data_IF_781265729234
#
_entry.id   IF_781265729234
#
_cell.length_a   1.000
_cell.length_b   1.000
_cell.length_c   1.000
_cell.angle_alpha   90.00
_cell.angle_beta   90.00
_cell.angle_gamma   90.00
#
_symmetry.space_group_name_H-M   'P 1'
#
loop_
_entity.id
_entity.type
_entity.pdbx_description
1 polymer ?
#
# COMPACT_ATOMS: atom_id res chain seq x y z
N UNK A 1 -24.93 -16.16 -10.19
CA UNK A 1 -23.97 -17.63 -9.66
C UNK A 1 -24.18 -17.19 -8.61
N UNK A 2 -24.96 -18.05 -7.93
CA UNK A 2 -25.24 -18.12 -6.06
C UNK A 2 -24.39 -19.18 -5.54
N UNK A 3 -23.06 -19.17 -4.90
CA UNK A 3 -22.82 -20.20 -4.04
C UNK A 3 -22.99 -19.76 -2.75
N UNK A 4 -24.25 -20.46 -1.72
CA UNK A 4 -24.35 -20.58 -0.40
C UNK A 4 -23.31 -21.89 0.28
N UNK A 5 -22.95 -21.75 1.57
CA UNK A 5 -22.16 -22.15 2.37
C UNK A 5 -22.60 -22.10 4.22
N UNK A 6 -23.50 -23.35 4.04
CA UNK A 6 -24.15 -24.16 5.55
C UNK A 6 -23.32 -24.70 6.05
N UNK A 7 -23.27 -24.49 7.25
CA UNK A 7 -23.62 -25.18 8.26
C UNK A 7 -22.52 -25.99 8.80
N UNK A 8 -21.86 -25.96 9.93
CA UNK A 8 -21.42 -27.23 11.30
C UNK A 8 -21.08 -26.44 12.56
N UNK A 9 -21.68 -26.91 13.60
CA UNK A 9 -22.20 -28.31 13.56
C UNK A 9 -22.31 -27.68 15.25
N UNK A 10 -23.34 -28.66 15.98
CA UNK A 10 -23.71 -28.29 17.19
C UNK A 10 -23.84 -29.92 17.71
N UNK A 11 -22.50 -30.30 19.28
CA UNK A 11 -22.49 -31.35 19.54
C UNK A 11 -22.11 -30.61 21.04
N UNK A 12 -23.29 -30.63 22.16
CA UNK A 12 -24.21 -31.60 22.94
C UNK A 12 -22.65 -32.18 23.60
N UNK A 13 -22.74 -32.38 24.99
CA UNK A 13 -22.12 -33.14 26.03
C UNK A 13 -23.22 -32.53 27.28
N UNK A 14 -24.00 -33.24 28.17
CA UNK A 14 -24.18 -32.48 29.43
C UNK A 14 -23.53 -33.72 30.73
N UNK A 15 -23.86 -33.77 31.56
CA UNK A 15 -23.60 -34.59 33.00
C UNK A 15 -23.49 -33.84 33.97
N UNK A 16 -24.28 -33.45 34.87
CA UNK A 16 -25.17 -34.54 35.87
C UNK A 16 -24.57 -35.01 36.73
N UNK A 17 -24.16 -34.82 38.10
CA UNK A 17 -24.55 -35.39 39.92
C UNK A 17 -25.19 -34.68 40.71
N UNK A 18 -25.97 -35.57 40.99
CA UNK A 18 -26.48 -34.66 43.05
C UNK A 18 -25.87 -35.24 44.03
N UNK A 19 -25.91 -35.12 44.91
CA UNK A 19 -26.23 -36.11 46.31
C UNK A 19 -26.18 -34.91 47.54
N UNK A 20 -27.63 -34.86 48.02
CA UNK A 20 -27.71 -35.46 49.66
C UNK A 20 -26.61 -34.80 50.44
N UNK A 21 -27.46 -34.45 51.73
CA UNK A 21 -28.44 -35.39 52.99
C UNK A 21 -29.04 -34.36 53.56
N UNK A 22 -29.85 -34.59 54.01
CA UNK A 22 -30.96 -34.46 55.41
C UNK A 22 -30.83 -34.18 56.27
N UNK A 23 -31.39 -33.39 57.28
CA UNK A 23 -31.47 -34.12 58.83
C UNK A 23 -32.71 -33.05 59.50
N UNK A 24 -33.59 -33.75 60.38
CA UNK A 24 -34.97 -33.32 60.95
C UNK A 24 -35.06 -32.97 62.33
N UNK A 25 -35.51 -32.48 63.12
CA UNK A 25 -35.92 -32.23 64.55
C UNK A 25 -35.90 -30.90 65.34
N UNK A 26 -36.62 -30.55 66.07
CA UNK A 26 -37.36 -31.21 67.02
C UNK A 26 -38.23 -30.08 67.67
N UNK A 27 -39.68 -29.77 67.30
CA UNK A 27 -40.60 -28.95 68.83
C UNK A 27 -40.50 -29.58 70.01
N UNK A 28 -41.12 -28.61 70.71
CA UNK A 28 -41.21 -26.86 70.82
C UNK A 28 -40.92 -26.10 72.43
N UNK A 29 -41.55 -25.21 71.88
CA UNK A 29 -42.37 -24.43 72.99
C UNK A 29 -41.39 -23.22 73.74
N UNK A 30 -42.31 -21.96 74.25
CA UNK A 30 -42.20 -21.13 75.36
C UNK A 30 -41.31 -19.53 74.92
N UNK A 31 -42.01 -18.69 74.87
CA UNK A 31 -42.17 -17.40 74.31
C UNK A 31 -41.02 -17.05 76.42
N UNK A 32 -40.38 -16.41 76.32
CA UNK A 32 -40.63 -14.95 77.13
C UNK A 32 -38.85 -14.11 77.03
N UNK A 33 -39.18 -13.12 75.91
CA UNK A 33 -38.48 -11.65 76.76
C UNK A 33 -37.30 -11.70 77.05
N UNK A 34 -36.35 -10.78 75.95
CA UNK A 34 -35.51 -9.61 76.53
C UNK A 34 -33.96 -10.58 76.86
N UNK A 35 -32.64 -10.30 76.11
CA UNK A 35 -31.58 -9.70 76.74
C UNK A 35 -30.67 -9.51 74.90
N UNK A 36 -30.39 -8.57 75.26
CA UNK A 36 -29.56 -7.75 73.97
C UNK A 36 -27.51 -8.83 73.95
N UNK A 37 -27.42 -8.67 72.86
CA UNK A 37 -25.72 -8.50 72.19
C UNK A 37 -25.52 -10.29 71.70
N UNK A 38 -24.28 -9.80 70.95
CA UNK A 38 -23.64 -9.19 69.68
C UNK A 38 -23.06 -9.99 68.39
N UNK A 39 -23.97 -9.42 67.63
CA UNK A 39 -23.11 -10.26 66.43
C UNK A 39 -24.14 -9.10 65.05
N UNK A 40 -23.12 -8.77 63.95
CA UNK A 40 -21.93 -8.83 63.81
C UNK A 40 -21.30 -7.45 62.95
N UNK A 41 -20.30 -7.52 63.10
CA UNK A 41 -19.22 -6.26 61.94
C UNK A 41 -20.42 -6.26 60.76
N UNK A 42 -20.85 -5.64 60.40
CA UNK A 42 -20.87 -5.40 59.13
C UNK A 42 -20.05 -4.60 58.31
N UNK A 43 -19.42 -5.41 57.83
CA UNK A 43 -18.44 -4.94 56.95
C UNK A 43 -18.85 -4.51 55.76
N UNK A 44 -19.34 -2.83 55.89
CA UNK A 44 -19.76 -1.95 54.89
C UNK A 44 -18.71 -2.15 53.54
N UNK A 45 -19.00 -3.09 53.01
CA UNK A 45 -18.50 -3.16 51.29
C UNK A 45 -19.23 -1.75 50.79
N UNK A 46 -17.85 -0.87 50.09
CA UNK A 46 -18.18 0.64 50.01
C UNK A 46 -19.30 0.41 48.56
N UNK A 47 -19.71 -0.83 47.74
CA UNK A 47 -20.08 -0.93 46.51
C UNK A 47 -21.19 -2.02 46.96
N UNK A 48 -21.83 -2.52 48.07
CA UNK A 48 -23.21 -2.81 47.75
C UNK A 48 -23.93 -2.30 49.01
N UNK A 49 -25.43 -2.21 48.63
CA UNK A 49 -25.98 -2.13 49.89
C UNK A 49 -27.04 -3.29 49.60
N UNK A 50 -27.58 -3.44 51.55
CA UNK A 50 -27.79 -4.44 52.35
C UNK A 50 -29.23 -3.79 52.88
N UNK A 51 -30.54 -4.07 52.30
CA UNK A 51 -31.99 -3.91 53.00
C UNK A 51 -32.31 -4.80 53.03
N UNK A 52 -33.22 -4.42 54.44
CA UNK A 52 -34.03 -5.42 55.28
C UNK A 52 -35.65 -5.77 54.53
N UNK A 53 -36.47 -6.80 54.35
CA UNK A 53 -37.13 -7.00 53.85
C UNK A 53 -38.42 -6.01 53.78
N UNK A 54 -39.00 -5.19 55.09
CA UNK A 54 -39.85 -4.35 55.59
C UNK A 54 -39.26 -3.24 54.79
N UNK A 55 -38.36 -3.09 54.42
CA UNK A 55 -38.29 -1.52 53.76
C UNK A 55 -37.68 -2.26 52.44
N UNK A 56 -37.63 -3.11 51.63
CA UNK A 56 -37.90 -3.83 50.54
C UNK A 56 -39.02 -3.59 49.59
N UNK A 57 -39.89 -3.81 50.55
CA UNK A 57 -41.74 -4.05 50.08
C UNK A 57 -42.46 -2.42 50.32
N UNK A 58 -41.56 -1.76 51.36
CA UNK A 58 -41.60 -0.29 51.72
C UNK A 58 -41.45 0.47 50.49
N UNK A 59 -40.62 0.27 50.18
CA UNK A 59 -40.20 1.24 48.64
C UNK A 59 -39.92 0.63 47.62
N UNK A 60 -41.09 -0.18 47.31
CA UNK A 60 -41.21 -0.66 46.05
C UNK A 60 -40.02 -1.50 45.08
N UNK A 61 -39.41 -1.84 45.31
CA UNK A 61 -38.33 -2.34 44.46
C UNK A 61 -38.63 -3.73 43.52
N UNK A 62 -38.59 -3.21 42.26
CA UNK A 62 -38.90 -4.37 41.36
C UNK A 62 -37.59 -4.81 40.79
N UNK A 63 -37.57 -5.99 40.60
CA UNK A 63 -36.19 -6.89 39.99
C UNK A 63 -36.57 -7.27 38.00
N UNK A 64 -36.12 -6.86 37.22
CA UNK A 64 -36.27 -6.70 36.21
C UNK A 64 -35.08 -7.63 35.66
N UNK A 65 -35.23 -8.46 34.88
CA UNK A 65 -33.63 -9.30 34.24
C UNK A 65 -33.42 -8.28 33.02
N UNK A 66 -32.37 -8.73 32.78
CA UNK A 66 -31.56 -8.19 31.79
C UNK A 66 -31.35 -9.05 30.35
N UNK A 67 -32.45 -8.11 29.71
CA UNK A 67 -32.87 -9.02 28.20
C UNK A 67 -31.92 -8.66 26.89
N UNK A 68 -31.44 -9.51 26.02
CA UNK A 68 -30.69 -8.74 24.68
C UNK A 68 -31.87 -8.69 24.04
N UNK A 69 -31.71 -7.35 23.98
CA UNK A 69 -32.63 -6.84 22.50
C UNK A 69 -31.81 -5.74 21.88
N UNK A 70 -32.10 -6.61 20.36
CA UNK A 70 -31.69 -5.78 19.10
C UNK A 70 -31.94 -4.26 18.94
N UNK A 71 -31.02 -3.45 19.13
CA UNK A 71 -30.95 -2.00 19.01
C UNK A 71 -30.59 -1.72 17.39
N UNK A 72 -31.71 -1.20 16.89
CA UNK A 72 -31.87 -0.92 15.44
C UNK A 72 -31.49 0.43 15.59
N UNK A 73 -30.01 0.56 15.55
CA UNK A 73 -29.14 2.64 15.55
C UNK A 73 -28.75 2.33 14.17
N UNK A 74 -29.10 3.14 13.11
CA UNK A 74 -28.19 3.47 12.06
C UNK A 74 -27.14 4.64 12.53
N UNK A 75 -25.92 4.08 12.68
CA UNK A 75 -24.91 5.24 12.45
C UNK A 75 -24.29 5.92 11.49
N UNK A 76 -24.69 7.25 11.30
CA UNK A 76 -24.40 8.09 10.07
C UNK A 76 -23.25 8.25 10.26
N UNK A 77 -21.91 7.96 9.58
CA UNK A 77 -20.60 8.31 9.11
C UNK A 77 -20.31 9.26 7.86
N UNK A 78 -19.22 9.72 7.82
CA UNK A 78 -18.66 10.28 6.54
C UNK A 78 -17.85 9.58 6.15
N UNK A 79 -17.34 9.96 4.97
CA UNK A 79 -16.53 8.88 4.28
C UNK A 79 -16.27 9.74 3.17
N UNK A 80 -14.95 9.61 2.48
CA UNK A 80 -14.60 10.20 1.36
C UNK A 80 -14.65 9.02 -0.09
N UNK A 81 -14.19 9.45 -0.86
CA UNK A 81 -14.19 8.30 -2.30
C UNK A 81 -12.58 8.89 -2.72
N UNK A 82 -11.71 8.02 -2.47
CA UNK A 82 -10.58 8.06 -3.08
C UNK A 82 -10.26 6.39 -3.85
N UNK A 83 -9.48 7.28 -5.13
CA UNK A 83 -8.84 6.83 -6.14
C UNK A 83 -7.76 5.69 -5.56
N UNK A 84 -7.41 4.42 -5.94
CA UNK A 84 -6.66 3.86 -5.75
C UNK A 84 -5.20 4.61 -6.38
N UNK A 85 -4.10 4.63 -6.31
CA UNK A 85 -2.80 5.31 -6.44
C UNK A 85 -2.49 4.41 -7.50
N UNK A 86 -2.82 3.56 -7.94
CA UNK A 86 -2.58 2.43 -8.51
C UNK A 86 -2.95 2.48 -9.96
N UNK A 87 -4.31 3.46 -9.79
CA UNK A 87 -5.29 3.66 -11.52
C UNK A 87 -4.93 5.29 -11.64
N UNK A 88 -3.78 5.86 -10.92
CA UNK A 88 -3.49 7.63 -11.23
C UNK A 88 -2.20 7.50 -11.98
N UNK A 89 -2.06 7.67 -13.26
CA UNK A 89 -0.50 7.46 -13.77
C UNK A 89 -0.45 8.98 -14.38
N UNK A 90 0.55 9.53 -13.98
CA UNK A 90 1.51 11.00 -14.25
C UNK A 90 2.27 10.74 -15.59
N UNK A 91 1.99 11.07 -16.45
CA UNK A 91 2.75 11.17 -17.91
C UNK A 91 3.61 12.46 -17.68
N UNK A 92 5.16 12.44 -17.88
CA UNK A 92 5.93 13.01 -18.03
C UNK A 92 7.27 12.61 -18.96
N UNK A 93 7.43 13.95 -19.84
CA UNK A 93 8.43 14.04 -20.91
C UNK A 93 10.29 14.01 -20.47
N UNK A 94 10.93 13.33 -20.90
CA UNK A 94 12.22 13.26 -20.20
C UNK A 94 12.64 14.63 -20.92
N UNK A 95 12.54 14.86 -21.82
CA UNK A 95 12.53 16.51 -22.76
C UNK A 95 11.33 17.36 -22.91
N UNK A 96 11.52 18.42 -22.21
CA UNK A 96 10.41 19.63 -22.57
C UNK A 96 10.34 19.59 -24.25
N UNK A 97 9.07 20.30 -24.73
CA UNK A 97 8.80 20.91 -26.20
C UNK A 97 7.45 21.66 -25.98
N UNK A 98 7.06 22.03 -26.87
CA UNK A 98 5.83 22.96 -27.40
C UNK A 98 4.71 21.67 -27.44
N UNK A 99 3.61 21.78 -27.19
CA UNK A 99 2.53 20.48 -27.68
C UNK A 99 2.13 21.31 -29.12
N UNK A 100 2.36 20.16 -30.08
CA UNK A 100 1.98 20.36 -31.21
C UNK A 100 0.20 20.44 -31.45
N UNK A 101 0.32 19.20 -30.62
CA UNK A 101 -1.37 18.63 -31.36
C UNK A 101 -1.54 18.03 -29.72
N UNK A 102 -3.10 17.89 -29.29
CA UNK A 102 -3.85 16.99 -28.42
C UNK A 102 -4.87 16.90 -29.17
N UNK A 103 -5.12 15.57 -29.98
CA UNK A 103 -6.27 14.90 -30.43
C UNK A 103 -7.39 14.59 -29.42
N UNK A 104 -7.45 14.44 -28.52
CA UNK A 104 -7.80 14.14 -27.06
C UNK A 104 -8.20 15.32 -26.26
N UNK A 105 -9.69 15.25 -26.02
CA UNK A 105 -10.69 15.90 -24.79
C UNK A 105 -10.28 15.64 -23.42
N UNK A 106 -10.71 16.54 -22.79
CA UNK A 106 -10.74 16.06 -21.50
C UNK A 106 -11.41 15.38 -20.97
N UNK A 107 -11.76 13.91 -20.32
CA UNK A 107 -12.38 13.33 -20.08
C UNK A 107 -12.36 12.20 -20.99
N UNK A 108 -11.85 12.13 -22.24
CA UNK A 108 -12.00 11.05 -23.00
C UNK A 108 -11.46 10.02 -22.29
N UNK A 109 -11.88 9.02 -23.29
CA UNK A 109 -11.19 7.41 -22.96
C UNK A 109 -10.03 7.49 -23.00
N UNK A 110 -9.07 6.48 -22.70
CA UNK A 110 -7.96 6.38 -23.81
C UNK A 110 -7.47 5.22 -23.23
N UNK A 111 -6.73 4.68 -24.70
CA UNK A 111 -6.22 2.62 -24.53
C UNK A 111 -4.82 2.84 -24.24
N UNK A 112 -4.24 2.02 -23.87
CA UNK A 112 -2.71 1.66 -23.74
C UNK A 112 -2.47 1.38 -25.06
N UNK A 113 -1.41 2.52 -25.46
CA UNK A 113 -0.33 2.85 -26.49
C UNK A 113 -1.19 4.32 -27.34
N UNK A 114 -2.23 4.46 -26.91
CA UNK A 114 -3.27 5.66 -27.76
C UNK A 114 -1.92 6.98 -27.65
N UNK A 115 -1.91 7.31 -28.35
CA UNK A 115 -1.39 8.97 -28.56
C UNK A 115 -2.12 9.68 -28.10
N UNK A 116 -1.59 10.22 -27.00
CA UNK A 116 -1.99 11.46 -26.18
C UNK A 116 -1.99 12.87 -26.60
N UNK A 117 -0.45 13.21 -26.97
CA UNK A 117 -0.13 14.65 -27.06
C UNK A 117 1.29 14.35 -28.25
N UNK A 118 1.55 15.43 -29.50
CA UNK A 118 2.37 15.14 -30.00
C UNK A 118 3.73 16.35 -29.52
N UNK A 119 4.39 16.45 -29.18
CA UNK A 119 5.39 17.46 -28.60
C UNK A 119 6.19 17.64 -29.95
N UNK A 120 6.94 19.18 -30.42
CA UNK A 120 7.75 19.40 -30.96
C UNK A 120 9.17 20.58 -29.80
N UNK A 121 9.94 20.23 -30.06
CA UNK A 121 11.49 21.26 -29.80
C UNK A 121 12.51 20.82 -30.84
N UNK A 122 13.03 21.90 -31.07
CA UNK A 122 14.71 22.39 -31.62
C UNK A 122 15.40 21.22 -31.11
N UNK A 123 15.50 20.84 -29.90
CA UNK A 123 16.52 20.46 -29.14
C UNK A 123 16.58 19.35 -30.20
N UNK A 124 15.54 18.59 -30.48
CA UNK A 124 15.78 16.97 -30.78
C UNK A 124 16.46 16.88 -32.77
N UNK A 125 15.79 18.70 -32.61
CA UNK A 125 16.93 18.25 -33.97
C UNK A 125 18.26 18.09 -33.93
N UNK A 126 18.81 19.57 -33.06
CA UNK A 126 20.32 19.57 -32.57
C UNK A 126 20.52 17.94 -32.35
N UNK A 127 20.27 17.28 -31.22
CA UNK A 127 20.58 15.90 -30.93
C UNK A 127 20.88 14.76 -32.17
N UNK A 128 19.90 15.13 -33.21
CA UNK A 128 19.96 14.29 -34.59
C UNK A 128 20.96 14.62 -35.39
N UNK A 129 21.10 16.08 -34.99
CA UNK A 129 22.49 16.77 -35.90
C UNK A 129 23.64 16.33 -35.37
N UNK A 130 24.32 16.61 -33.91
CA UNK A 130 25.31 16.18 -33.29
C UNK A 130 25.65 14.40 -33.64
N UNK A 131 24.58 13.25 -33.38
CA UNK A 131 24.47 12.63 -33.58
C UNK A 131 25.08 12.11 -35.14
N UNK A 132 24.79 12.57 -36.01
CA UNK A 132 25.14 12.09 -37.13
C UNK A 132 26.14 12.66 -37.57
N UNK A 133 26.54 13.82 -37.04
CA UNK A 133 28.07 14.45 -37.18
C UNK A 133 29.28 13.68 -36.32
N UNK A 134 29.03 13.12 -35.12
CA UNK A 134 29.48 12.57 -34.48
C UNK A 134 29.72 11.08 -35.08
N UNK A 135 28.77 10.57 -35.94
CA UNK A 135 28.79 9.06 -36.72
C UNK A 135 29.90 9.69 -37.44
N UNK A 136 29.49 10.13 -38.61
CA UNK A 136 30.40 11.05 -39.90
C UNK A 136 32.25 10.90 -39.27
N UNK A 137 32.17 11.72 -37.73
CA UNK A 137 33.54 12.01 -37.79
C UNK A 137 34.30 10.48 -36.88
N UNK A 138 33.21 9.67 -36.26
CA UNK A 138 33.95 7.89 -36.15
C UNK A 138 34.46 7.20 -37.47
N UNK A 139 33.73 7.05 -38.13
CA UNK A 139 34.27 6.77 -39.53
C UNK A 139 35.22 6.86 -40.11
N UNK A 140 35.24 8.72 -40.12
CA UNK A 140 36.71 9.15 -40.22
C UNK A 140 37.74 8.87 -39.58
N UNK A 141 38.04 8.83 -38.21
CA UNK A 141 39.11 8.50 -37.37
C UNK A 141 39.05 7.04 -37.06
N UNK A 142 38.13 5.97 -37.19
CA UNK A 142 38.40 4.79 -37.49
C UNK A 142 38.91 4.07 -38.82
N UNK A 143 38.82 5.06 -40.03
CA UNK A 143 39.79 4.84 -41.28
C UNK A 143 41.02 5.04 -41.10
N UNK A 144 41.02 6.59 -40.44
CA UNK A 144 42.87 6.87 -40.16
C UNK A 144 43.69 5.68 -39.13
N UNK A 145 42.60 5.39 -38.08
CA UNK A 145 42.99 4.79 -37.23
C UNK A 145 43.39 3.08 -37.58
N UNK A 146 42.85 2.43 -38.99
CA UNK A 146 43.43 1.28 -39.32
C UNK A 146 44.14 1.68 -40.04
N UNK A 147 44.41 2.88 -41.13
CA UNK A 147 45.78 2.96 -41.77
C UNK A 147 46.93 3.30 -41.36
N UNK A 148 46.87 3.80 -40.20
CA UNK A 148 47.97 4.31 -39.15
C UNK A 148 48.30 3.02 -38.59
N UNK A 149 47.28 1.75 -38.13
CA UNK A 149 47.52 0.59 -37.75
C UNK A 149 48.33 -0.44 -39.15
N UNK A 150 47.98 -0.29 -40.06
CA UNK A 150 48.79 -0.71 -41.50
C UNK A 150 50.22 -0.04 -41.46
N UNK A 151 50.48 0.99 -41.74
CA UNK A 151 51.80 1.42 -41.74
C UNK A 151 52.74 1.49 -40.45
N UNK A 152 52.16 1.56 -39.45
CA UNK A 152 53.12 1.31 -38.10
C UNK A 152 53.32 -0.68 -38.29
N UNK A 153 52.49 -1.50 -38.80
CA UNK A 153 53.18 -2.32 -38.43
C UNK A 153 54.31 -3.00 -40.04
N UNK A 154 53.94 -1.98 -40.84
CA UNK A 154 55.15 -2.01 -42.20
C UNK A 154 56.12 -1.34 -41.42
N UNK A 155 56.13 -0.72 -40.27
CA UNK A 155 57.46 0.01 -39.57
C UNK A 155 57.54 1.57 -40.04
N UNK A 156 56.35 1.98 -40.97
CA UNK A 156 56.66 3.10 -41.79
C UNK A 156 56.51 4.35 -40.92
N UNK A 157 55.28 4.36 -39.82
CA UNK A 157 55.28 5.00 -38.92
C UNK A 157 55.83 5.24 -37.48
N UNK A 158 55.69 6.06 -36.44
CA UNK A 158 55.82 6.60 -35.12
C UNK A 158 54.54 5.93 -34.49
N UNK A 159 55.22 4.65 -33.44
CA UNK A 159 54.39 4.38 -32.36
C UNK A 159 53.19 5.55 -31.68
N UNK A 160 53.85 6.80 -31.72
CA UNK A 160 53.39 8.07 -31.12
C UNK A 160 51.82 8.39 -31.57
N UNK A 161 51.76 8.54 -33.13
CA UNK A 161 50.69 8.72 -33.79
C UNK A 161 49.92 7.70 -34.35
N UNK A 162 50.23 6.38 -33.79
CA UNK A 162 49.58 5.27 -33.81
C UNK A 162 48.82 5.27 -32.21
N UNK A 163 49.39 5.71 -31.65
CA UNK A 163 48.99 6.14 -30.14
C UNK A 163 47.29 7.09 -29.78
N UNK A 164 47.95 7.84 -30.54
CA UNK A 164 47.52 9.31 -30.63
C UNK A 164 46.25 9.07 -31.40
N UNK A 165 46.26 8.68 -32.87
CA UNK A 165 44.70 8.07 -33.70
C UNK A 165 44.25 6.73 -33.02
N UNK A 166 44.60 6.10 -32.41
CA UNK A 166 43.64 5.23 -31.28
C UNK A 166 42.48 5.60 -30.35
N UNK A 167 43.55 7.01 -29.45
CA UNK A 167 42.98 7.42 -28.75
C UNK A 167 41.77 8.52 -29.28
N UNK A 168 41.98 9.16 -30.15
CA UNK A 168 41.17 9.75 -30.60
C UNK A 168 39.80 8.94 -31.78
N UNK A 169 40.21 7.55 -32.10
CA UNK A 169 39.18 6.97 -32.63
C UNK A 169 37.97 6.35 -31.47
N UNK A 170 38.81 6.35 -30.34
CA UNK A 170 38.01 5.64 -29.03
C UNK A 170 37.25 7.14 -28.45
N UNK A 171 37.74 8.28 -28.60
CA UNK A 171 36.97 9.80 -28.14
C UNK A 171 35.74 9.39 -28.90
N UNK A 172 36.16 9.46 -30.20
CA UNK A 172 34.40 9.92 -31.31
C UNK A 172 33.73 8.47 -30.95
N UNK A 173 34.34 7.23 -31.19
CA UNK A 173 33.27 5.62 -30.24
C UNK A 173 32.30 6.12 -28.59
N UNK A 174 33.22 6.49 -28.11
CA UNK A 174 32.40 7.05 -26.31
C UNK A 174 31.46 8.20 -27.05
N UNK A 175 31.68 9.05 -28.10
CA UNK A 175 31.01 10.13 -28.38
C UNK A 175 29.43 9.95 -29.03
N UNK A 176 29.65 8.92 -30.04
CA UNK A 176 28.72 8.69 -31.03
C UNK A 176 27.82 7.97 -29.60
N UNK A 177 28.31 6.65 -29.02
CA UNK A 177 27.73 6.45 -27.77
C UNK A 177 26.75 6.87 -27.07
N UNK A 178 27.59 7.60 -26.78
CA UNK A 178 26.86 8.44 -25.62
C UNK A 178 25.36 9.62 -26.34
N UNK A 179 25.50 9.66 -27.17
CA UNK A 179 24.62 10.85 -28.07
C UNK A 179 23.48 9.56 -28.43
N UNK A 180 24.06 8.14 -28.99
CA UNK A 180 23.61 7.36 -29.41
C UNK A 180 22.22 7.14 -28.19
N UNK A 181 22.25 6.80 -26.76
CA UNK A 181 22.28 6.53 -25.49
C UNK A 181 20.93 7.60 -25.29
N UNK A 182 21.33 8.90 -25.43
CA UNK A 182 20.76 10.11 -25.59
C UNK A 182 19.31 10.02 -26.12
N UNK A 183 19.61 9.92 -27.51
CA UNK A 183 18.82 9.48 -28.25
C UNK A 183 17.83 8.01 -27.97
N UNK A 184 18.00 7.22 -27.84
CA UNK A 184 17.15 6.02 -27.10
C UNK A 184 16.51 6.47 -26.03
N UNK A 185 16.69 7.53 -25.08
CA UNK A 185 16.04 7.37 -23.81
C UNK A 185 15.10 8.71 -24.07
N UNK A 186 14.60 9.34 -25.69
CA UNK A 186 13.90 9.73 -25.77
C UNK A 186 13.02 9.09 -26.78
N UNK A 187 13.41 7.65 -27.05
CA UNK A 187 12.40 7.09 -27.78
C UNK A 187 12.66 7.37 -29.38
N UNK A 188 13.97 8.30 -29.90
CA UNK A 188 14.26 8.42 -30.81
C UNK A 188 14.84 6.86 -31.23
N UNK A 189 14.85 6.11 -32.15
CA UNK A 189 15.47 5.28 -32.90
C UNK A 189 16.67 6.01 -33.73
N UNK A 190 18.12 5.52 -33.63
CA UNK A 190 19.17 5.47 -34.00
C UNK A 190 19.23 4.26 -35.05
N UNK A 191 18.50 4.90 -36.64
CA UNK A 191 19.16 3.61 -37.42
C UNK A 191 20.86 4.69 -38.48
#
# INVERSE_FOLDING_TARGET
MKFTIQSIGKLAVTIALPLFISSCGSKPAENSTAEAKPDTAHTEDKNTVEVTAAQYKAIGISLGSAEPKNLAGLLKVNGFIDVPPQNLVSITTQMGGIVKSTPLLQGSSVSKGEVIAVLQNQDYVQLQQDYLESKSQLELSDTEYKRQQELSQQNVNSQKVLQQSKAQYQTMLARENALKQRLRLINISPE
#
